data_IF_176096550848
#
_entry.id   IF_176096550848
#
_cell.length_a   1.000
_cell.length_b   1.000
_cell.length_c   1.000
_cell.angle_alpha   90.00
_cell.angle_beta   90.00
_cell.angle_gamma   90.00
#
_symmetry.space_group_name_H-M   'P 1'
#
loop_
_entity.id
_entity.type
_entity.pdbx_description
1 polymer ?
#
# COMPACT_ATOMS: atom_id res chain seq x y z
N UNK A 1 11.59 12.25 -7.25
CA UNK A 1 11.59 10.26 -6.94
C UNK A 1 12.79 10.09 -7.39
N UNK A 2 13.58 9.47 -7.04
CA UNK A 2 14.72 9.14 -6.48
C UNK A 2 15.26 7.75 -7.60
N UNK A 3 14.34 6.61 -7.30
CA UNK A 3 14.60 5.37 -8.09
C UNK A 3 14.12 5.45 -9.63
N UNK A 4 12.69 6.13 -10.08
CA UNK A 4 12.42 5.79 -11.11
C UNK A 4 11.07 4.38 -11.19
N UNK A 5 10.83 3.84 -10.31
CA UNK A 5 10.44 2.69 -10.44
C UNK A 5 9.17 2.41 -11.75
N UNK A 6 9.12 1.76 -11.84
CA UNK A 6 7.93 1.32 -13.44
C UNK A 6 6.36 0.48 -12.85
N UNK A 7 6.76 -0.74 -11.74
CA UNK A 7 6.51 -1.58 -11.10
C UNK A 7 6.64 -1.87 -9.74
N UNK A 8 5.78 -2.18 -8.94
CA UNK A 8 6.07 -2.50 -7.41
C UNK A 8 5.51 -3.77 -6.80
N UNK A 9 6.20 -4.20 -6.02
CA UNK A 9 6.29 -5.35 -5.30
C UNK A 9 5.34 -4.73 -3.81
N UNK A 10 4.32 -5.00 -3.22
CA UNK A 10 3.80 -4.69 -2.40
C UNK A 10 3.95 -6.05 -1.80
N UNK A 11 4.71 -6.03 -0.23
CA UNK A 11 4.94 -7.15 0.57
C UNK A 11 3.94 -7.26 1.86
N UNK A 12 4.00 -8.44 2.46
CA UNK A 12 2.87 -8.23 3.76
C UNK A 12 1.63 -8.02 3.86
N UNK A 13 0.56 -8.19 2.86
CA UNK A 13 -0.65 -7.82 3.01
C UNK A 13 -1.73 -8.33 3.59
N UNK A 14 -1.02 -9.36 4.07
CA UNK A 14 -1.53 -10.87 4.57
C UNK A 14 -1.77 -10.44 6.46
N UNK A 15 -0.67 -9.56 7.02
CA UNK A 15 -0.08 -9.20 8.05
C UNK A 15 -1.68 -7.58 8.95
N UNK A 16 -2.09 -7.19 8.08
CA UNK A 16 -2.93 -6.24 8.11
C UNK A 16 -4.34 -6.81 8.07
N UNK A 17 -4.83 -8.41 7.97
CA UNK A 17 -5.99 -8.99 8.15
C UNK A 17 -6.28 -8.80 9.33
N UNK A 18 -7.21 -8.70 9.78
CA UNK A 18 -8.15 -8.96 11.47
C UNK A 18 -7.89 -7.56 11.73
N UNK A 19 -7.67 -6.19 11.17
CA UNK A 19 -8.09 -5.36 11.60
C UNK A 19 -9.57 -4.49 11.13
N UNK A 20 -9.92 -3.70 11.79
CA UNK A 20 -11.47 -3.51 11.12
C UNK A 20 -11.05 -1.89 10.25
N UNK A 21 -9.96 -1.20 11.00
CA UNK A 21 -9.87 -0.13 9.61
C UNK A 21 -8.28 -0.06 9.45
N UNK A 22 -7.84 0.23 8.36
CA UNK A 22 -6.61 0.38 8.21
C UNK A 22 -6.46 1.83 7.60
N UNK A 23 -4.93 2.07 7.94
CA UNK A 23 -5.04 3.65 7.92
C UNK A 23 -3.29 4.13 7.02
N UNK A 24 -3.23 4.71 5.72
CA UNK A 24 -2.48 4.94 5.09
C UNK A 24 -1.96 6.34 5.24
N UNK A 25 -0.69 6.58 5.23
CA UNK A 25 0.36 7.95 5.61
C UNK A 25 0.24 8.65 4.55
N UNK A 26 -0.76 9.85 4.45
CA UNK A 26 -0.68 10.44 3.14
C UNK A 26 -0.14 12.02 3.11
N UNK A 27 0.27 12.54 3.90
CA UNK A 27 0.82 13.26 4.60
C UNK A 27 1.74 13.73 5.35
N UNK A 28 2.54 14.53 5.70
CA UNK A 28 3.12 15.03 6.94
C UNK A 28 3.20 16.66 7.20
N UNK A 29 2.80 16.54 8.09
CA UNK A 29 2.53 18.18 8.97
C UNK A 29 3.53 18.52 9.96
N UNK A 30 4.13 19.44 9.77
CA UNK A 30 5.47 20.51 10.77
C UNK A 30 4.51 21.91 10.82
N UNK A 31 4.59 22.10 12.22
CA UNK A 31 3.84 23.67 13.03
C UNK A 31 2.90 23.81 11.98
N UNK A 32 2.13 23.21 11.48
CA UNK A 32 0.66 23.62 10.92
C UNK A 32 1.12 23.63 9.43
N UNK A 33 2.54 23.50 8.52
CA UNK A 33 2.51 23.89 7.50
C UNK A 33 2.74 22.21 7.02
N UNK A 34 1.96 21.78 5.99
CA UNK A 34 2.28 20.26 4.92
C UNK A 34 3.72 20.42 4.62
N UNK A 35 3.98 19.50 4.90
CA UNK A 35 5.47 19.28 3.96
C UNK A 35 5.38 18.52 2.76
N UNK A 36 5.97 18.68 1.87
CA UNK A 36 6.03 18.64 0.03
C UNK A 36 6.58 16.39 0.35
N UNK A 37 7.08 16.12 1.20
CA UNK A 37 7.21 15.01 1.37
C UNK A 37 7.55 13.75 2.82
N UNK A 38 8.48 12.84 2.70
CA UNK A 38 9.51 12.64 4.03
C UNK A 38 10.49 13.86 4.57
N UNK A 39 10.24 14.40 5.99
CA UNK A 39 11.13 14.70 6.02
C UNK A 39 12.72 14.12 6.35
N UNK A 40 13.79 14.60 5.69
CA UNK A 40 15.23 14.32 5.23
C UNK A 40 16.45 14.36 6.87
N UNK A 41 15.61 15.37 7.93
CA UNK A 41 15.90 15.74 8.69
C UNK A 41 15.44 14.69 10.21
N UNK A 42 15.95 14.02 11.25
CA UNK A 42 15.71 13.47 11.80
C UNK A 42 14.63 14.17 12.85
N UNK A 43 15.09 15.31 13.47
CA UNK A 43 14.51 16.14 14.06
C UNK A 43 13.46 16.62 13.54
N UNK A 44 13.47 16.90 12.32
CA UNK A 44 11.83 16.96 11.82
C UNK A 44 10.98 16.27 11.86
N UNK A 45 11.64 14.90 11.73
CA UNK A 45 10.64 13.77 11.46
C UNK A 45 9.94 13.36 12.48
N UNK A 46 10.57 13.33 13.73
CA UNK A 46 10.36 13.05 14.87
C UNK A 46 9.12 14.36 15.53
N UNK A 47 9.14 15.55 15.30
CA UNK A 47 8.44 16.38 15.83
C UNK A 47 7.12 17.00 14.35
N UNK A 48 7.40 16.06 13.41
CA UNK A 48 5.89 16.40 12.16
C UNK A 48 4.96 15.22 12.71
N UNK A 49 3.83 15.47 12.38
CA UNK A 49 2.26 15.04 12.59
C UNK A 49 2.05 14.24 11.18
N UNK A 50 1.89 13.16 11.14
CA UNK A 50 1.27 12.49 10.13
C UNK A 50 -0.63 12.55 9.75
N UNK A 51 -0.90 12.84 8.39
CA UNK A 51 -2.34 12.71 8.28
C UNK A 51 -2.23 11.24 7.32
N UNK A 52 -3.20 10.57 8.18
CA UNK A 52 -4.08 9.20 7.51
C UNK A 52 -5.51 9.47 6.69
N UNK A 53 -5.48 8.73 6.19
CA UNK A 53 -6.26 7.86 5.60
C UNK A 53 -6.92 7.12 6.33
N UNK A 54 -8.10 6.78 6.33
CA UNK A 54 -8.51 6.04 6.69
C UNK A 54 -9.69 4.24 6.05
N UNK A 55 -9.35 3.23 5.62
CA UNK A 55 -9.83 2.53 4.76
C UNK A 55 -10.66 1.24 5.58
N UNK A 56 -11.60 1.07 4.96
CA UNK A 56 -12.30 -0.43 5.84
C UNK A 56 -11.00 -1.83 5.56
N UNK A 57 -10.88 -2.59 6.74
CA UNK A 57 -10.01 -4.05 6.98
C UNK A 57 -11.14 -4.80 6.41
N UNK A 58 -9.98 -6.27 6.52
CA UNK A 58 -10.30 -7.34 6.35
C UNK A 58 -10.37 -8.37 7.28
N UNK A 59 -11.53 -9.46 7.24
CA UNK A 59 -10.60 -10.78 8.52
C UNK A 59 -10.81 -11.84 7.20
N UNK A 60 -10.43 -12.18 6.06
CA UNK A 60 -11.01 -13.28 5.32
C UNK A 60 -8.93 -13.18 4.73
N UNK A 61 -8.82 -15.02 5.78
CA UNK A 61 -7.61 -15.41 4.94
C UNK A 61 -7.60 -15.34 3.58
N UNK A 62 -6.35 -14.71 3.64
CA UNK A 62 -5.97 -13.85 1.83
C UNK A 62 -4.86 -15.40 1.55
N UNK A 63 -3.94 -16.00 2.15
CA UNK A 63 -2.80 -16.79 2.41
C UNK A 63 -2.91 -17.79 0.67
N UNK A 64 -4.34 -17.82 0.16
CA UNK A 64 -4.32 -18.65 -1.22
C UNK A 64 -4.63 -18.23 -2.15
N UNK A 65 -4.72 -16.67 -2.27
CA UNK A 65 -5.20 -15.52 -3.33
C UNK A 65 -4.22 -15.78 -3.89
N UNK A 66 -4.04 -16.21 -5.18
CA UNK A 66 -3.32 -15.92 -6.92
C UNK A 66 -3.35 -14.93 -7.42
N UNK A 67 -4.66 -14.52 -7.45
CA UNK A 67 -5.05 -13.65 -8.63
C UNK A 67 -5.53 -12.36 -7.58
N UNK A 68 -5.24 -11.17 -8.07
CA UNK A 68 -5.71 -9.71 -7.43
C UNK A 68 -7.19 -9.92 -7.43
N UNK A 69 -8.48 -10.52 -8.02
CA UNK A 69 -9.84 -10.57 -7.75
C UNK A 69 -10.18 -11.68 -6.80
N UNK A 70 -9.27 -12.85 -6.87
CA UNK A 70 -9.87 -13.29 -5.38
C UNK A 70 -9.55 -12.88 -4.31
N UNK A 71 -8.37 -11.47 -3.88
CA UNK A 71 -8.52 -10.88 -2.48
C UNK A 71 -9.82 -10.25 -2.46
N UNK A 72 -10.37 -9.76 -0.74
CA UNK A 72 -11.42 -9.27 -0.08
C UNK A 72 -11.52 -8.25 -0.86
N UNK A 73 -12.47 -7.80 -1.22
CA UNK A 73 -12.88 -6.15 -1.70
C UNK A 73 -12.27 -5.10 -0.93
N UNK A 74 -12.23 -5.03 0.37
CA UNK A 74 -11.45 -4.34 1.46
C UNK A 74 -9.74 -3.99 0.98
N UNK A 75 -9.55 -5.49 0.74
CA UNK A 75 -8.16 -5.39 0.38
C UNK A 75 -8.05 -5.15 -0.80
N UNK A 76 -8.70 -5.28 -2.11
CA UNK A 76 -8.34 -4.88 -3.64
C UNK A 76 -8.41 -3.00 -2.91
N UNK A 77 -9.17 -2.81 -2.63
CA UNK A 77 -9.34 -1.22 -2.14
C UNK A 77 -8.27 -0.65 -1.55
N UNK A 78 -7.86 -1.10 -1.17
CA UNK A 78 -6.18 -0.66 -0.23
C UNK A 78 -5.20 -0.49 -1.17
N UNK A 79 -4.89 -1.88 -1.87
CA UNK A 79 -3.90 -1.77 -2.91
C UNK A 79 -4.24 -0.98 -3.98
N UNK A 80 -5.46 -0.42 -4.37
CA UNK A 80 -5.55 0.18 -5.52
C UNK A 80 -5.33 1.54 -5.20
N UNK A 81 -5.63 2.13 -3.73
CA UNK A 81 -5.75 3.10 -3.45
C UNK A 81 -3.97 3.57 -2.99
N UNK A 82 -2.99 2.41 -2.80
CA UNK A 82 -1.76 2.62 -2.28
C UNK A 82 -1.02 3.28 -3.62
N UNK A 83 -1.53 2.25 -4.99
CA UNK A 83 -1.03 2.53 -6.34
C UNK A 83 -1.60 4.08 -6.69
N UNK A 84 -2.87 4.60 -6.28
CA UNK A 84 -3.41 5.88 -6.73
C UNK A 84 -1.83 6.72 -6.06
N UNK A 85 -2.05 6.95 -4.60
CA UNK A 85 -0.62 7.47 -4.36
C UNK A 85 0.53 7.58 -4.40
N UNK A 86 1.07 6.10 -5.47
CA UNK A 86 2.87 6.31 -5.55
C UNK A 86 2.54 6.69 -6.92
N UNK A 87 1.39 6.66 -8.12
CA UNK A 87 1.12 6.58 -9.22
C UNK A 87 1.69 5.85 -9.58
N UNK A 88 2.30 4.68 -9.63
CA UNK A 88 3.19 3.02 -9.74
C UNK A 88 2.16 2.06 -9.40
N UNK A 89 2.58 1.28 -10.62
CA UNK A 89 1.25 0.03 -10.57
C UNK A 89 2.36 -0.99 -9.73
N UNK A 90 1.05 -1.83 -9.02
CA UNK A 90 1.42 -2.53 -8.05
C UNK A 90 1.43 -3.94 -9.12
N UNK A 91 2.14 -4.53 -9.07
CA UNK A 91 2.67 -6.03 -10.12
C UNK A 91 1.83 -7.09 -9.23
N UNK A 92 2.94 -7.43 -8.23
CA UNK A 92 2.79 -8.57 -7.29
C UNK A 92 2.82 -8.03 -5.73
N UNK A 93 1.43 -8.64 -5.20
CA UNK A 93 1.40 -8.66 -3.66
C UNK A 93 1.45 -9.94 -3.15
N UNK A 94 2.11 -9.71 -1.97
CA UNK A 94 2.51 -11.05 -0.78
C UNK A 94 1.51 -11.07 0.02
N UNK A 95 1.10 -12.18 0.02
CA UNK A 95 -0.19 -12.71 1.22
C UNK A 95 0.23 -13.72 1.49
N UNK A 96 1.57 -14.10 2.20
CA UNK A 96 1.65 -14.68 3.27
C UNK A 96 3.17 -14.90 3.06
N UNK A 97 3.85 -15.85 3.96
CA UNK A 97 4.96 -15.88 4.57
C UNK A 97 5.80 -16.62 3.51
N UNK A 98 5.10 -17.93 2.80
CA UNK A 98 6.28 -18.80 1.79
C UNK A 98 6.31 -18.10 0.37
N UNK A 99 7.40 -18.48 -0.11
CA UNK A 99 8.63 -17.67 -1.47
C UNK A 99 6.74 -17.88 -2.48
N UNK A 100 5.65 -18.45 -2.55
CA UNK A 100 4.86 -18.97 -3.50
C UNK A 100 3.74 -18.20 -3.26
N UNK A 101 3.48 -17.41 -1.81
CA UNK A 101 1.82 -16.83 -1.38
C UNK A 101 2.34 -15.50 -1.61
N UNK A 102 1.73 -15.24 -3.88
CA UNK A 102 2.47 -14.30 -3.79
C UNK A 102 0.93 -13.83 -4.77
N UNK A 103 0.24 -13.05 -4.97
CA UNK A 103 -0.76 -12.49 -5.81
C UNK A 103 -0.46 -11.81 -6.89
N UNK A 104 -0.89 -12.21 -8.04
CA UNK A 104 -0.20 -11.30 -9.47
C UNK A 104 -1.32 -10.21 -10.04
N UNK A 105 -0.95 -9.14 -10.50
CA UNK A 105 -2.20 -8.18 -11.28
C UNK A 105 -1.18 -7.70 -12.82
N UNK A 106 -1.66 -8.20 -13.85
CA UNK A 106 -1.38 -7.74 -15.36
C UNK A 106 -1.37 -6.81 -15.28
N UNK A 107 -0.42 -5.71 -15.93
CA UNK A 107 -0.24 -4.43 -15.77
C UNK A 107 -1.43 -3.68 -17.13
N UNK A 108 -2.28 -2.86 -16.76
CA UNK A 108 -3.92 -2.58 -17.88
C UNK A 108 -2.89 -2.32 -19.29
N UNK A 109 -2.18 -1.35 -19.38
CA UNK A 109 -1.71 -1.43 -20.67
C UNK A 109 -0.54 -2.79 -21.29
N UNK A 110 -0.89 -4.05 -21.06
CA UNK A 110 -0.28 -5.10 -21.42
C UNK A 110 -1.43 -5.96 -22.24
N UNK A 111 -2.86 -5.31 -22.06
CA UNK A 111 -3.70 -5.83 -22.64
C UNK A 111 -4.45 -5.06 -24.04
N UNK A 112 -3.59 -4.16 -24.25
CA UNK A 112 -3.78 -3.50 -25.48
C UNK A 112 -3.24 -3.62 -26.95
#
# INVERSE_FOLDING_TARGET
MVNGFTELNLTKLDVLTGLEKVKIGVAYWYKGQKLDGMPSNLQLLEESVVQYEEMDGWSEDISKCKTFEELPVAAQKYVLRVEELLGTHIKWIGVGPDRFDVSTRPHPLEKA
#
